data_IF_429877314833
#
_entry.id   IF_429877314833
#
_cell.length_a   1.000
_cell.length_b   1.000
_cell.length_c   1.000
_cell.angle_alpha   90.00
_cell.angle_beta   90.00
_cell.angle_gamma   90.00
#
_symmetry.space_group_name_H-M   'P 1'
#
loop_
_entity.id
_entity.type
_entity.pdbx_description
1 polymer ?
#
# COMPACT_ATOMS: atom_id res chain seq x y z
N UNK A 1 3.16 -27.54 -3.95
CA UNK A 1 3.28 -28.83 -4.55
C UNK A 1 2.87 -29.31 -2.95
N UNK A 2 2.46 -30.85 -3.08
CA UNK A 2 1.61 -31.72 -2.16
C UNK A 2 3.07 -32.05 -1.42
N UNK A 3 2.89 -32.18 -0.34
CA UNK A 3 4.22 -33.13 0.81
C UNK A 3 4.36 -34.69 0.19
N UNK A 4 3.38 -35.42 -0.99
CA UNK A 4 3.66 -36.00 -1.57
C UNK A 4 4.12 -35.90 -3.18
N UNK A 5 4.38 -34.93 -3.59
CA UNK A 5 5.04 -34.09 -4.93
C UNK A 5 3.85 -34.52 -5.76
N UNK A 6 2.40 -34.40 -5.79
CA UNK A 6 1.94 -34.02 -6.64
C UNK A 6 2.07 -32.34 -7.07
N UNK A 7 1.41 -32.00 -8.50
CA UNK A 7 1.30 -30.61 -8.70
C UNK A 7 0.30 -29.50 -8.37
N UNK A 8 0.24 -28.67 -7.87
CA UNK A 8 -0.94 -28.10 -7.09
C UNK A 8 -0.33 -26.24 -8.02
N UNK A 9 -1.65 -26.12 -8.38
CA UNK A 9 -2.17 -24.67 -9.34
C UNK A 9 -3.02 -23.91 -8.35
N UNK A 10 -1.75 -22.50 -8.66
CA UNK A 10 -2.37 -21.55 -7.78
C UNK A 10 -3.13 -21.10 -8.88
N UNK A 11 -4.79 -20.70 -8.25
CA UNK A 11 -5.83 -20.09 -8.84
C UNK A 11 -5.98 -18.70 -8.33
N UNK A 12 -6.54 -17.71 -8.75
CA UNK A 12 -6.43 -16.13 -8.45
C UNK A 12 -8.14 -15.93 -8.84
N UNK A 13 -8.75 -15.80 -7.53
CA UNK A 13 -10.11 -15.75 -7.97
C UNK A 13 -10.46 -13.91 -7.87
N UNK A 14 -11.23 -13.78 -8.41
CA UNK A 14 -11.79 -12.48 -8.57
C UNK A 14 -13.35 -12.60 -8.09
N UNK A 15 -14.03 -11.49 -7.22
CA UNK A 15 -14.84 -11.00 -7.21
C UNK A 15 -14.99 -9.28 -7.04
N UNK A 16 -16.29 -9.02 -6.72
CA UNK A 16 -16.85 -7.77 -6.85
C UNK A 16 -15.84 -7.24 -5.48
N UNK A 17 -14.89 -6.52 -5.54
CA UNK A 17 -14.07 -5.24 -4.91
C UNK A 17 -13.23 -6.52 -3.86
N UNK A 18 -12.87 -7.72 -4.30
CA UNK A 18 -12.35 -8.78 -3.26
C UNK A 18 -11.02 -9.88 -4.41
N UNK A 19 -10.10 -10.26 -4.09
CA UNK A 19 -9.64 -11.01 -4.21
C UNK A 19 -8.99 -12.36 -3.71
N UNK A 20 -9.19 -13.58 -4.27
CA UNK A 20 -9.01 -14.95 -3.19
C UNK A 20 -7.73 -15.59 -4.40
N UNK A 21 -6.84 -16.24 -4.07
CA UNK A 21 -5.73 -17.30 -3.63
C UNK A 21 -6.65 -19.19 -3.50
N UNK A 22 -6.41 -19.54 -4.52
CA UNK A 22 -6.82 -20.87 -4.18
C UNK A 22 -5.72 -22.04 -5.15
N UNK A 23 -5.57 -22.70 -4.17
CA UNK A 23 -4.92 -23.96 -4.64
C UNK A 23 -5.89 -25.29 -5.67
N UNK A 24 -5.64 -25.62 -6.54
CA UNK A 24 -6.31 -26.35 -7.65
C UNK A 24 -5.37 -27.67 -7.40
N UNK A 25 -5.56 -29.21 -7.86
CA UNK A 25 -5.36 -29.93 -8.14
C UNK A 25 -5.06 -30.45 -10.05
N UNK A 26 -5.42 -29.34 -10.50
CA UNK A 26 -5.79 -28.77 -11.52
C UNK A 26 -5.87 -27.84 -12.52
N UNK A 27 -5.66 -27.77 -13.45
CA UNK A 27 -5.59 -26.44 -14.47
C UNK A 27 -6.62 -25.89 -14.65
N UNK A 28 -7.31 -25.31 -14.00
CA UNK A 28 -9.31 -25.04 -14.63
C UNK A 28 -8.85 -22.81 -15.55
N UNK A 29 -9.43 -23.18 -15.96
CA UNK A 29 -10.26 -21.60 -16.63
C UNK A 29 -11.72 -21.56 -16.54
N UNK A 30 -12.21 -20.17 -16.61
CA UNK A 30 -13.51 -19.92 -16.29
C UNK A 30 -14.50 -19.93 -15.15
N UNK A 31 -15.83 -19.88 -14.95
CA UNK A 31 -16.23 -19.97 -14.08
C UNK A 31 -16.41 -21.40 -13.12
N UNK A 32 -15.75 -20.75 -12.17
CA UNK A 32 -15.90 -22.00 -10.84
C UNK A 32 -16.32 -21.83 -9.87
N UNK A 33 -17.36 -23.11 -9.46
CA UNK A 33 -18.31 -22.96 -8.19
C UNK A 33 -16.86 -23.83 -6.89
N UNK A 34 -17.04 -22.80 -6.40
CA UNK A 34 -15.76 -23.64 -5.37
C UNK A 34 -16.46 -23.51 -3.67
N UNK A 35 -16.49 -24.61 -3.29
CA UNK A 35 -16.45 -24.89 -1.91
C UNK A 35 -15.70 -25.06 -1.01
N UNK A 36 -15.87 -24.65 0.04
CA UNK A 36 -14.54 -24.29 0.81
C UNK A 36 -14.38 -22.99 1.81
N UNK A 37 -13.36 -22.74 2.62
CA UNK A 37 -13.60 -21.75 3.62
C UNK A 37 -12.48 -20.65 2.94
N UNK A 38 -13.30 -19.25 2.96
CA UNK A 38 -12.39 -18.33 2.34
C UNK A 38 -11.26 -18.12 3.23
N UNK A 39 -10.24 -17.61 3.17
CA UNK A 39 -9.08 -17.44 4.19
C UNK A 39 -8.49 -15.97 3.46
N UNK A 40 -9.40 -14.84 3.72
CA UNK A 40 -8.30 -13.43 3.68
C UNK A 40 -7.26 -13.37 4.46
N UNK A 41 -6.14 -13.81 3.71
CA UNK A 41 -4.69 -13.41 4.48
C UNK A 41 -4.49 -12.05 5.10
N UNK A 42 -5.05 -11.62 5.86
CA UNK A 42 -4.88 -10.45 6.90
C UNK A 42 -3.66 -9.81 7.36
N UNK A 43 -2.82 -10.30 6.84
CA UNK A 43 -1.37 -10.18 7.11
C UNK A 43 -0.09 -9.07 6.26
N UNK A 44 0.27 -8.13 6.36
CA UNK A 44 0.66 -7.09 5.91
C UNK A 44 2.17 -7.58 5.10
N UNK A 45 2.66 -8.20 5.41
CA UNK A 45 3.79 -8.77 4.41
C UNK A 45 4.10 -9.66 3.27
N UNK A 46 2.57 -9.61 2.29
CA UNK A 46 2.62 -10.44 1.10
C UNK A 46 2.58 -9.38 -0.20
N UNK A 47 3.97 -9.55 -0.96
CA UNK A 47 4.11 -8.40 -1.92
C UNK A 47 2.76 -8.39 -3.11
N UNK A 48 2.10 -9.20 -2.65
CA UNK A 48 0.83 -9.46 -3.49
C UNK A 48 -0.37 -9.38 -2.00
N UNK A 49 -0.68 -8.30 -1.76
CA UNK A 49 -1.24 -7.82 -0.59
C UNK A 49 -2.83 -7.86 -1.32
N UNK A 50 -3.95 -8.87 -1.15
CA UNK A 50 -5.15 -8.46 -1.57
C UNK A 50 -5.83 -7.02 -1.25
N UNK A 51 -6.48 -6.73 -2.02
CA UNK A 51 -7.33 -5.62 -2.07
C UNK A 51 -7.76 -5.55 -0.61
N UNK A 52 -8.01 -4.25 0.14
CA UNK A 52 -9.19 -4.00 1.34
C UNK A 52 -10.22 -4.64 0.98
N UNK A 53 -10.95 -5.08 1.23
CA UNK A 53 -12.45 -5.52 1.24
C UNK A 53 -13.21 -5.09 2.62
N UNK A 54 -14.15 -4.14 1.65
CA UNK A 54 -14.94 -3.65 2.41
C UNK A 54 -16.30 -3.94 2.67
N UNK A 55 -17.20 -4.18 3.55
CA UNK A 55 -18.61 -4.58 3.09
C UNK A 55 -18.83 -4.89 5.09
N UNK A 56 -20.28 -5.41 5.04
CA UNK A 56 -21.18 -5.33 6.37
C UNK A 56 -20.58 -6.55 6.86
N UNK A 57 -20.37 -6.53 8.53
CA UNK A 57 -19.91 -7.39 9.09
C UNK A 57 -21.60 -8.39 9.55
N UNK A 58 -21.55 -9.62 8.98
CA UNK A 58 -22.71 -10.14 9.42
C UNK A 58 -22.44 -11.29 10.73
N UNK A 59 -21.51 -11.72 10.46
CA UNK A 59 -21.07 -12.15 11.69
C UNK A 59 -19.80 -12.30 12.01
N UNK A 60 -19.27 -12.51 13.78
CA UNK A 60 -17.99 -13.01 14.16
C UNK A 60 -17.54 -13.68 15.22
N UNK A 61 -16.45 -14.75 15.06
CA UNK A 61 -16.45 -15.36 16.07
C UNK A 61 -15.39 -15.84 16.28
N UNK A 62 -14.97 -15.33 17.76
CA UNK A 62 -13.47 -16.26 18.62
C UNK A 62 -13.04 -17.47 17.98
N UNK A 63 -12.03 -17.60 17.71
CA UNK A 63 -11.29 -18.87 17.42
C UNK A 63 -10.91 -19.28 18.18
N UNK A 64 -10.67 -20.61 18.76
CA UNK A 64 -9.85 -20.58 20.04
C UNK A 64 -9.47 -22.32 19.19
N UNK A 65 -8.16 -22.27 19.77
CA UNK A 65 -7.09 -23.81 19.28
C UNK A 65 -6.80 -24.34 20.54
N UNK A 66 -6.41 -25.54 20.63
CA UNK A 66 -6.08 -26.50 21.34
C UNK A 66 -4.84 -25.81 20.81
N UNK A 67 -3.58 -25.97 22.29
CA UNK A 67 -2.53 -25.51 22.29
C UNK A 67 -1.43 -26.72 22.87
N UNK A 68 -0.09 -27.34 22.44
CA UNK A 68 0.87 -28.27 23.00
C UNK A 68 2.11 -27.53 23.46
N UNK A 69 2.70 -27.70 24.25
CA UNK A 69 4.65 -27.66 24.81
C UNK A 69 5.12 -28.18 23.67
N UNK A 70 6.23 -27.39 23.00
CA UNK A 70 7.52 -27.63 22.44
C UNK A 70 8.78 -27.15 22.79
N UNK A 71 9.79 -27.51 22.25
CA UNK A 71 11.12 -26.94 23.14
C UNK A 71 11.48 -25.69 23.16
N UNK A 72 10.84 -24.85 22.19
CA UNK A 72 10.86 -23.35 22.25
C UNK A 72 9.77 -22.08 22.82
N UNK A 73 8.86 -23.01 22.96
CA UNK A 73 7.34 -22.54 23.75
C UNK A 73 6.43 -23.44 23.44
N UNK A 74 5.22 -23.28 22.65
CA UNK A 74 3.77 -23.07 22.60
C UNK A 74 3.53 -23.71 20.43
N UNK A 75 2.39 -24.70 20.07
CA UNK A 75 2.46 -24.78 19.12
C UNK A 75 0.54 -25.16 18.90
N UNK A 76 -0.47 -24.64 18.27
CA UNK A 76 -1.44 -24.67 17.94
C UNK A 76 -2.11 -26.45 17.06
N UNK A 77 -2.76 -27.35 17.71
CA UNK A 77 -3.15 -28.47 17.11
C UNK A 77 -4.02 -28.17 15.71
N UNK A 78 -4.04 -28.48 14.77
CA UNK A 78 -4.41 -28.39 13.29
C UNK A 78 -5.72 -29.37 13.87
N UNK A 79 -7.28 -28.64 13.23
CA UNK A 79 -8.38 -29.52 13.40
C UNK A 79 -9.42 -29.13 14.83
N UNK A 80 -8.18 -28.83 15.74
CA UNK A 80 -9.00 -28.41 17.11
C UNK A 80 -10.14 -26.96 17.24
N UNK A 81 -10.20 -26.46 16.05
CA UNK A 81 -10.59 -25.33 16.05
C UNK A 81 -12.23 -25.10 16.94
N UNK A 82 -12.64 -24.52 17.81
CA UNK A 82 -13.80 -23.71 18.33
C UNK A 82 -14.43 -23.03 18.31
N UNK A 83 -15.42 -22.26 17.36
CA UNK A 83 -16.27 -21.04 17.30
C UNK A 83 -16.88 -20.35 18.19
N UNK A 84 -16.51 -19.19 19.10
CA UNK A 84 -17.72 -19.04 19.98
C UNK A 84 -17.98 -17.79 19.30
N UNK A 85 -19.29 -17.24 19.02
CA UNK A 85 -19.37 -16.11 18.18
C UNK A 85 -19.95 -15.06 19.30
N UNK A 86 -19.09 -13.46 18.51
CA UNK A 86 -18.96 -12.82 19.31
C UNK A 86 -19.14 -11.11 18.63
N UNK A 87 -19.66 -10.60 19.53
CA UNK A 87 -20.54 -9.21 18.95
C UNK A 87 -19.51 -8.13 18.73
N UNK A 88 -18.09 -8.67 19.28
CA UNK A 88 -17.22 -7.08 19.30
C UNK A 88 -15.83 -8.21 19.65
N UNK A 89 -14.98 -7.54 18.92
CA UNK A 89 -13.21 -8.43 19.03
C UNK A 89 -12.73 -7.90 20.81
N UNK A 90 -12.57 -8.94 21.39
CA UNK A 90 -12.27 -8.39 22.64
C UNK A 90 -10.44 -7.66 22.55
N UNK A 91 -11.00 -6.85 23.05
CA UNK A 91 -9.25 -5.74 23.16
C UNK A 91 -8.02 -5.99 24.18
N UNK A 92 -8.97 -6.56 25.55
CA UNK A 92 -7.61 -7.66 26.24
C UNK A 92 -8.20 -8.70 26.79
N UNK A 93 -8.07 -9.36 25.57
CA UNK A 93 -7.81 -10.98 25.39
C UNK A 93 -6.44 -11.51 25.46
N UNK A 94 -6.72 -12.94 25.95
CA UNK A 94 -5.26 -13.58 26.17
C UNK A 94 -4.93 -14.57 24.81
N UNK A 95 -4.80 -13.50 23.52
CA UNK A 95 -4.19 -14.54 22.25
C UNK A 95 -2.98 -15.24 22.36
N UNK A 96 -2.62 -15.52 23.45
CA UNK A 96 -1.25 -16.00 23.85
C UNK A 96 -1.36 -17.09 24.59
N UNK A 97 -0.15 -18.08 24.78
CA UNK A 97 -0.13 -19.15 26.04
C UNK A 97 0.93 -18.12 26.78
N UNK A 98 0.11 -17.91 27.98
CA UNK A 98 0.37 -17.69 29.06
C UNK A 98 1.69 -18.24 30.11
N UNK A 99 2.58 -18.20 31.01
CA UNK A 99 3.33 -18.61 31.86
C UNK A 99 1.78 -20.34 32.90
N UNK A 100 0.77 -19.95 32.50
CA UNK A 100 -0.20 -20.60 33.61
C UNK A 100 -0.93 -21.95 32.38
N UNK A 101 -0.77 -21.30 31.29
CA UNK A 101 -0.93 -22.49 29.98
C UNK A 101 -0.82 -23.90 30.33
N UNK A 102 -1.70 -24.73 30.04
CA UNK A 102 -1.13 -26.15 30.02
C UNK A 102 -1.28 -26.81 28.71
N UNK A 103 -0.22 -28.57 28.54
CA UNK A 103 -1.03 -29.20 27.37
C UNK A 103 -2.62 -29.23 27.45
N UNK A 104 -3.01 -29.10 26.08
CA UNK A 104 -4.31 -29.36 25.88
C UNK A 104 -5.14 -27.92 25.77
N UNK A 105 -4.58 -27.23 26.68
CA UNK A 105 -5.61 -25.41 27.00
C UNK A 105 -5.98 -25.26 25.46
N UNK A 106 -7.30 -24.78 25.63
CA UNK A 106 -7.70 -24.01 24.28
C UNK A 106 -7.38 -22.23 24.92
N UNK A 107 -7.13 -21.79 23.31
CA UNK A 107 -6.23 -20.57 23.33
C UNK A 107 -6.81 -19.40 22.24
N UNK A 108 -7.55 -18.54 22.53
CA UNK A 108 -7.88 -17.56 20.93
C UNK A 108 -6.70 -17.67 20.33
N UNK A 109 -6.73 -18.06 19.02
CA UNK A 109 -6.05 -17.83 17.98
C UNK A 109 -6.39 -17.09 17.00
N UNK A 110 -7.48 -16.65 17.05
CA UNK A 110 -7.88 -15.66 15.89
C UNK A 110 -9.37 -15.15 16.22
N UNK A 111 -10.10 -14.72 15.00
CA UNK A 111 -11.33 -14.07 14.88
C UNK A 111 -11.64 -14.23 13.46
N UNK A 112 -13.04 -15.25 13.22
CA UNK A 112 -13.43 -15.57 11.53
C UNK A 112 -14.29 -14.46 11.76
N UNK A 113 -14.74 -13.80 10.50
CA UNK A 113 -15.70 -12.57 10.09
C UNK A 113 -15.84 -12.97 9.16
N UNK A 114 -17.79 -13.36 8.74
CA UNK A 114 -18.31 -13.59 8.21
C UNK A 114 -19.02 -12.01 7.22
N UNK A 115 -18.44 -11.51 6.07
CA UNK A 115 -18.66 -10.22 5.49
C UNK A 115 -19.88 -10.50 4.66
N UNK A 116 -20.75 -9.70 4.44
CA UNK A 116 -21.37 -9.00 2.87
C UNK A 116 -20.87 -8.08 2.34
N UNK A 117 -20.43 -8.46 1.27
CA UNK A 117 -19.81 -7.32 0.43
C UNK A 117 -20.31 -6.75 -0.44
N UNK A 118 -21.78 -7.04 -0.54
CA UNK A 118 -22.39 -6.59 -1.26
C UNK A 118 -23.32 -5.37 -0.62
N UNK A 119 -23.25 -5.32 0.68
CA UNK A 119 -23.78 -4.25 1.84
C UNK A 119 -22.76 -3.92 2.23
N UNK A 120 -21.95 -2.62 1.31
CA UNK A 120 -21.01 -1.47 1.61
C UNK A 120 -21.75 -0.24 1.79
N UNK A 121 -21.54 0.24 3.50
CA UNK A 121 -22.38 1.65 3.73
C UNK A 121 -21.24 2.41 3.23
N UNK A 122 -22.44 3.67 2.22
CA UNK A 122 -22.34 4.17 1.58
C UNK A 122 -21.31 6.11 2.15
N UNK A 123 -20.93 5.43 3.28
CA UNK A 123 -20.30 7.00 4.05
C UNK A 123 -19.23 6.83 3.27
N UNK A 124 -18.76 8.01 2.79
CA UNK A 124 -17.52 8.64 2.13
C UNK A 124 -16.78 7.90 3.34
N UNK A 125 -15.59 7.26 3.22
CA UNK A 125 -14.61 7.02 4.55
C UNK A 125 -13.92 8.08 4.29
N UNK A 126 -13.88 8.44 5.59
CA UNK A 126 -13.11 10.41 6.08
C UNK A 126 -11.63 9.94 5.19
N UNK A 127 -10.70 10.65 4.38
CA UNK A 127 -9.56 10.78 3.91
C UNK A 127 -8.66 10.43 5.61
N UNK A 128 -7.77 9.11 5.17
CA UNK A 128 -7.06 8.70 5.83
C UNK A 128 -5.74 9.58 5.50
N UNK A 129 -5.23 10.03 6.38
CA UNK A 129 -3.98 10.57 5.65
C UNK A 129 -2.60 9.48 6.32
N UNK A 130 -1.65 9.35 5.08
CA UNK A 130 -0.46 8.79 5.13
C UNK A 130 0.63 9.35 5.20
N UNK A 131 1.07 10.03 4.64
CA UNK A 131 2.62 10.51 4.59
C UNK A 131 2.18 12.53 4.81
N UNK A 132 2.93 12.98 4.89
CA UNK A 132 2.89 14.81 5.35
C UNK A 132 4.19 15.13 4.38
N UNK A 133 4.27 16.36 3.77
CA UNK A 133 5.05 17.22 3.65
C UNK A 133 5.16 18.46 3.90
N UNK A 134 5.62 19.59 3.92
CA UNK A 134 5.94 21.37 3.90
C UNK A 134 6.54 21.55 2.52
N UNK A 135 5.76 23.00 2.21
CA UNK A 135 6.11 23.48 1.16
C UNK A 135 5.25 24.88 1.18
N UNK A 136 6.56 25.73 1.47
CA UNK A 136 5.98 26.74 1.65
C UNK A 136 4.97 26.63 3.00
N UNK A 137 3.91 27.51 2.93
CA UNK A 137 2.76 28.04 3.98
C UNK A 137 1.73 26.59 4.34
N UNK A 138 1.93 25.99 3.00
CA UNK A 138 1.16 25.15 2.75
C UNK A 138 1.26 23.72 3.10
N UNK A 139 0.46 22.77 3.75
CA UNK A 139 0.85 21.48 4.42
C UNK A 139 -0.19 20.93 3.41
N UNK A 140 1.02 19.41 2.50
CA UNK A 140 0.46 18.44 1.72
C UNK A 140 0.66 17.20 2.52
N UNK A 141 -0.64 16.76 1.93
CA UNK A 141 -1.01 15.18 2.79
C UNK A 141 -1.51 14.14 1.64
N UNK A 142 -1.00 13.07 1.67
CA UNK A 142 -1.18 12.37 0.82
C UNK A 142 -2.08 11.55 1.76
N UNK A 143 -2.62 10.48 1.30
CA UNK A 143 -3.85 9.09 1.68
C UNK A 143 -2.83 8.53 2.06
N UNK A 144 -3.37 7.40 2.91
CA UNK A 144 -2.37 6.36 2.98
C UNK A 144 -2.51 5.07 2.10
N UNK A 145 -3.48 5.37 0.94
CA UNK A 145 -3.47 3.97 0.13
C UNK A 145 -4.26 5.21 -1.15
N UNK A 146 -5.18 5.67 -1.17
CA UNK A 146 -6.26 6.16 -2.26
C UNK A 146 -4.92 7.61 -3.35
N UNK A 147 -5.12 7.42 -4.21
CA UNK A 147 -4.48 8.20 -5.16
C UNK A 147 -5.19 9.82 -4.67
N UNK A 148 -5.02 10.01 -3.94
CA UNK A 148 -5.93 11.36 -3.09
C UNK A 148 -4.65 12.03 -2.11
N UNK A 149 -4.61 13.60 -2.90
CA UNK A 149 -3.43 14.49 -2.27
C UNK A 149 -4.23 15.77 -2.14
N UNK A 150 -3.72 15.82 -0.65
CA UNK A 150 -4.99 17.47 0.31
C UNK A 150 -3.33 18.23 0.01
N UNK A 151 -3.75 19.65 -0.29
CA UNK A 151 -3.42 21.11 -0.05
C UNK A 151 -4.05 21.55 1.13
N UNK A 152 -3.78 21.48 2.64
CA UNK A 152 -4.34 22.55 3.08
C UNK A 152 -3.34 23.23 3.96
N UNK A 153 -4.24 24.67 3.69
CA UNK A 153 -3.45 26.25 3.52
C UNK A 153 -3.87 26.48 5.46
N UNK A 154 -2.72 26.88 5.74
CA UNK A 154 -2.90 27.04 7.48
C UNK A 154 -2.41 28.61 7.76
N UNK A 155 -2.63 29.66 6.72
CA UNK A 155 -2.30 30.79 6.84
C UNK A 155 -3.38 31.60 7.12
N UNK A 156 -4.66 31.07 7.32
CA UNK A 156 -6.14 31.52 7.89
C UNK A 156 -6.27 31.34 8.94
N UNK A 157 -7.47 31.96 9.77
CA UNK A 157 -7.87 31.40 11.07
C UNK A 157 -8.68 29.87 10.88
N UNK A 158 -9.47 29.94 9.78
CA UNK A 158 -9.87 28.33 9.42
C UNK A 158 -8.77 27.60 8.04
N UNK A 159 -8.48 26.76 8.36
CA UNK A 159 -7.78 25.73 7.21
C UNK A 159 -8.24 25.62 5.99
N UNK A 160 -7.94 25.79 4.78
CA UNK A 160 -8.76 25.58 3.59
C UNK A 160 -7.60 24.69 2.97
N UNK A 161 -8.97 23.52 2.67
CA UNK A 161 -8.59 22.55 2.59
C UNK A 161 -9.05 22.31 1.14
N UNK A 162 -7.90 21.76 -0.39
CA UNK A 162 -7.72 21.58 -1.53
C UNK A 162 -7.84 19.99 -1.77
N UNK A 163 -9.02 19.00 -2.19
CA UNK A 163 -8.36 17.86 -2.75
C UNK A 163 -8.46 17.88 -4.43
N UNK A 164 -7.21 16.82 -4.34
CA UNK A 164 -6.89 16.54 -5.48
C UNK A 164 -6.56 14.72 -5.93
N UNK A 165 -7.68 14.20 -6.93
CA UNK A 165 -7.59 13.23 -7.35
C UNK A 165 -6.33 13.14 -8.55
N UNK A 166 -5.17 11.89 -7.87
CA UNK A 166 -4.40 11.91 -8.92
C UNK A 166 -4.96 10.52 -10.13
N UNK A 167 -4.33 10.63 -11.20
CA UNK A 167 -3.97 9.49 -12.00
C UNK A 167 -3.21 8.48 -11.65
N UNK A 168 -3.65 7.73 -10.68
CA UNK A 168 -2.71 6.73 -9.74
C UNK A 168 -3.40 5.49 -9.60
N UNK A 169 -3.04 4.89 -9.06
CA UNK A 169 -3.22 2.94 -8.92
C UNK A 169 -3.75 3.23 -7.17
N UNK A 170 -5.19 2.66 -6.62
CA UNK A 170 -5.20 2.75 -5.19
C UNK A 170 -3.70 1.32 -4.67
N UNK A 171 -3.05 2.22 -3.93
CA UNK A 171 -1.93 1.16 -3.37
C UNK A 171 -2.87 0.50 -1.96
N UNK A 172 -2.46 -0.55 -1.24
CA UNK A 172 -2.64 -1.36 -0.56
C UNK A 172 -2.33 -0.68 0.54
N UNK A 173 -2.80 -0.64 1.86
CA UNK A 173 -2.51 0.07 2.59
C UNK A 173 -1.87 -0.85 4.18
N UNK A 174 -0.72 -0.31 4.14
CA UNK A 174 0.31 -1.65 5.01
C UNK A 174 0.22 -0.69 5.99
N UNK A 175 -0.80 -0.27 7.23
CA UNK A 175 -0.71 0.30 8.80
C UNK A 175 0.03 1.63 8.50
N UNK A 176 0.78 1.81 7.58
CA UNK A 176 1.35 3.37 7.96
C UNK A 176 0.88 4.32 6.24
N UNK A 177 1.51 4.03 5.26
CA UNK A 177 1.91 5.20 4.10
C UNK A 177 2.13 4.15 3.38
N UNK A 178 1.82 3.91 2.05
CA UNK A 178 1.96 3.57 0.39
C UNK A 178 2.62 4.44 -0.05
N UNK A 179 2.90 5.70 0.11
CA UNK A 179 3.42 6.44 -0.97
C UNK A 179 4.02 7.57 0.02
N UNK A 180 5.04 7.91 -0.10
CA UNK A 180 5.66 9.11 0.33
C UNK A 180 5.46 10.21 -0.59
N UNK A 181 5.73 11.45 0.29
CA UNK A 181 5.43 12.77 -0.34
C UNK A 181 7.08 13.21 0.01
N UNK A 182 7.22 13.92 -0.90
CA UNK A 182 8.83 15.29 -0.16
C UNK A 182 8.50 16.52 -1.01
N UNK A 183 8.44 17.05 -0.57
CA UNK A 183 8.94 18.96 -0.80
C UNK A 183 9.93 19.30 -1.77
N UNK A 184 9.83 19.71 -2.82
CA UNK A 184 10.52 20.65 -3.38
C UNK A 184 10.37 21.75 -4.22
N UNK A 185 11.41 22.90 -4.75
CA UNK A 185 11.23 24.10 -5.32
C UNK A 185 10.25 24.04 -5.55
N UNK A 186 10.02 23.08 -7.15
CA UNK A 186 9.58 23.33 -8.59
C UNK A 186 8.16 22.57 -7.87
N UNK A 187 7.87 21.64 -7.07
CA UNK A 187 6.89 20.57 -7.17
C UNK A 187 6.64 19.83 -5.81
N UNK A 188 6.51 18.75 -5.64
CA UNK A 188 6.36 17.45 -4.86
C UNK A 188 6.67 16.15 -5.46
N UNK A 189 7.69 15.58 -5.17
CA UNK A 189 7.99 14.20 -5.02
C UNK A 189 6.97 12.87 -4.55
N UNK A 190 6.17 12.16 -5.70
CA UNK A 190 5.46 11.00 -4.82
C UNK A 190 6.47 9.87 -4.93
N UNK A 191 6.45 8.93 -4.12
CA UNK A 191 7.00 7.84 -4.27
C UNK A 191 6.38 6.25 -3.51
N UNK A 192 6.76 5.77 -4.33
CA UNK A 192 6.11 4.46 -4.38
C UNK A 192 7.26 3.03 -4.17
N UNK A 193 7.19 2.43 -3.98
CA UNK A 193 7.81 0.75 -4.10
C UNK A 193 7.79 0.76 -5.65
N UNK A 194 6.91 1.03 -6.43
CA UNK A 194 6.84 0.65 -7.64
C UNK A 194 6.54 1.94 -8.85
N UNK A 195 7.19 3.39 -8.07
CA UNK A 195 7.12 4.22 -9.07
C UNK A 195 7.56 5.59 -8.79
N UNK A 196 7.42 6.84 -9.36
CA UNK A 196 8.14 8.00 -9.10
C UNK A 196 7.58 8.84 -10.10
N UNK A 197 6.86 9.90 -9.22
CA UNK A 197 5.74 10.39 -10.37
C UNK A 197 6.55 11.99 -9.66
N UNK A 198 6.78 13.10 -10.43
CA UNK A 198 6.64 14.50 -9.93
C UNK A 198 4.98 15.05 -10.15
N UNK A 199 4.84 15.50 -9.09
CA UNK A 199 3.84 16.99 -9.10
C UNK A 199 4.10 18.31 -9.34
N UNK A 200 3.87 18.85 -10.02
CA UNK A 200 4.22 20.13 -10.74
C UNK A 200 3.02 21.05 -10.38
N UNK A 201 3.40 22.43 -9.98
CA UNK A 201 2.33 23.29 -9.63
C UNK A 201 2.63 24.28 -10.70
N UNK A 202 1.77 24.85 -11.21
CA UNK A 202 1.78 25.97 -12.46
C UNK A 202 1.70 27.11 -11.73
N UNK A 203 2.36 28.63 -12.43
CA UNK A 203 2.02 29.88 -11.58
C UNK A 203 0.85 30.18 -11.32
N UNK A 204 -0.63 29.43 -12.52
CA UNK A 204 -1.53 29.72 -11.97
C UNK A 204 -2.42 28.71 -10.90
N UNK A 205 -1.39 28.05 -10.62
CA UNK A 205 -1.77 26.72 -9.25
C UNK A 205 -2.71 25.80 -9.80
N UNK A 206 -2.44 25.22 -10.91
CA UNK A 206 -2.72 23.97 -11.49
C UNK A 206 -2.03 22.74 -10.84
N UNK A 207 -2.09 22.30 -10.71
CA UNK A 207 -1.66 20.42 -10.45
C UNK A 207 -1.32 20.00 -11.63
N UNK A 208 -0.47 19.50 -11.85
CA UNK A 208 -0.07 18.55 -12.78
C UNK A 208 0.77 17.14 -12.62
N UNK A 209 0.84 16.00 -13.00
CA UNK A 209 1.46 14.67 -12.73
C UNK A 209 2.34 13.98 -13.72
N UNK A 210 3.35 13.89 -13.57
CA UNK A 210 4.43 13.09 -14.70
C UNK A 210 5.09 11.87 -13.74
N UNK A 211 4.89 10.95 -14.38
CA UNK A 211 5.57 9.71 -14.28
C UNK A 211 7.06 9.90 -14.35
N UNK A 212 8.06 9.46 -13.94
CA UNK A 212 9.19 10.06 -14.12
C UNK A 212 10.36 7.99 -13.66
N UNK A 213 9.58 7.37 -13.20
CA UNK A 213 10.51 6.33 -13.54
C UNK A 213 9.25 5.05 -13.14
N UNK A 214 9.28 3.87 -13.39
CA UNK A 214 8.52 2.58 -13.44
C UNK A 214 8.98 1.79 -12.40
N UNK A 215 9.56 2.09 -11.30
CA UNK A 215 11.08 1.55 -10.07
C UNK A 215 11.02 2.79 -9.17
N UNK A 216 10.84 2.11 -8.05
CA UNK A 216 10.65 2.77 -6.50
C UNK A 216 11.56 2.35 -5.79
N UNK A 217 11.21 2.71 -4.46
CA UNK A 217 11.52 2.30 -3.05
C UNK A 217 10.58 2.65 -1.79
N UNK A 218 10.79 1.60 -0.83
CA UNK A 218 10.19 1.80 0.19
C UNK A 218 10.54 2.99 1.10
N UNK A 219 12.19 3.40 1.00
CA UNK A 219 12.52 4.38 1.53
C UNK A 219 13.20 5.24 0.71
N UNK A 220 12.93 6.99 0.81
CA UNK A 220 13.33 8.01 -0.02
C UNK A 220 13.69 8.46 0.77
N UNK A 221 14.15 9.65 -0.07
CA UNK A 221 14.76 11.20 0.85
C UNK A 221 15.27 12.42 0.20
N UNK A 222 14.80 13.66 0.56
CA UNK A 222 15.46 14.67 -0.58
C UNK A 222 16.28 15.06 0.13
N UNK A 223 17.11 15.42 -0.96
CA UNK A 223 18.66 16.41 0.20
C UNK A 223 19.32 17.28 -0.90
N UNK A 224 19.21 18.65 -0.88
CA UNK A 224 19.67 19.28 -1.98
C UNK A 224 18.89 19.75 -3.13
N UNK A 225 17.60 19.15 -3.03
CA UNK A 225 16.43 19.45 -3.91
C UNK A 225 16.90 17.86 -4.66
N UNK A 226 17.41 16.92 -4.65
CA UNK A 226 17.60 15.29 -5.44
C UNK A 226 16.93 14.54 -4.95
N UNK A 227 16.03 13.47 -5.39
CA UNK A 227 15.48 12.40 -4.70
C UNK A 227 16.34 11.35 -4.70
N UNK A 228 16.53 10.47 -3.37
CA UNK A 228 17.59 9.42 -3.24
C UNK A 228 16.47 8.26 -2.77
N UNK A 229 16.77 7.54 -3.31
CA UNK A 229 16.17 5.54 -3.14
C UNK A 229 17.27 5.33 -2.38
N UNK A 230 16.43 4.57 -0.71
CA UNK A 230 17.38 4.12 -0.08
C UNK A 230 16.88 2.62 0.03
N UNK A 231 17.96 1.72 -0.56
CA UNK A 231 17.83 0.15 -0.29
C UNK A 231 17.84 -0.14 1.30
N UNK A 232 17.50 -1.31 1.32
CA UNK A 232 17.43 -1.90 2.39
C UNK A 232 18.71 -2.62 3.34
N UNK A 233 18.87 -1.77 4.55
CA UNK A 233 20.29 -1.80 5.52
C UNK A 233 20.68 -3.26 5.89
N UNK A 234 19.83 -3.94 6.32
CA UNK A 234 19.39 -5.31 6.84
C UNK A 234 18.72 -5.98 6.30
N UNK A 235 19.37 -7.63 6.58
CA UNK A 235 18.30 -8.47 6.18
C UNK A 235 16.94 -8.38 6.96
N UNK A 236 15.91 -8.74 6.21
CA UNK A 236 14.67 -9.13 7.11
C UNK A 236 14.32 -10.44 6.09
N UNK A 237 13.25 -10.74 7.50
CA UNK A 237 12.53 -12.04 6.96
C UNK A 237 11.20 -11.26 6.91
N UNK A 238 10.82 -12.16 5.30
CA UNK A 238 8.88 -11.36 4.58
C UNK A 238 8.57 -12.75 4.12
N UNK A 239 6.97 -12.30 4.38
CA UNK A 239 6.37 -13.67 3.61
C UNK A 239 6.49 -13.60 1.93
N UNK A 240 6.47 -14.53 1.02
CA UNK A 240 6.23 -14.41 0.13
C UNK A 240 5.56 -15.74 -0.55
N UNK A 241 5.01 -15.09 -1.23
CA UNK A 241 3.77 -15.79 -2.07
C UNK A 241 3.97 -17.53 -2.54
N UNK A 242 5.33 -17.39 -2.83
CA UNK A 242 5.73 -18.49 -3.57
C UNK A 242 6.46 -19.89 -2.60
N UNK A 243 7.38 -18.71 -1.95
CA UNK A 243 8.03 -19.74 -0.84
C UNK A 243 7.65 -19.54 0.51
N UNK A 244 6.99 -18.82 0.60
CA UNK A 244 6.88 -18.99 2.23
C UNK A 244 7.49 -17.60 3.15
N UNK A 245 7.64 -18.20 4.21
CA UNK A 245 8.11 -16.68 4.85
C UNK A 245 10.43 -16.97 4.39
N UNK A 246 10.63 -15.82 3.38
CA UNK A 246 12.02 -15.85 3.03
C UNK A 246 12.68 -14.90 3.93
N UNK A 247 14.02 -14.98 4.10
CA UNK A 247 15.19 -14.18 4.34
C UNK A 247 15.13 -13.24 2.89
N UNK A 248 15.17 -11.97 3.19
CA UNK A 248 15.80 -10.76 2.15
C UNK A 248 17.01 -10.72 2.91
N UNK A 249 17.68 -10.18 2.09
CA UNK A 249 18.98 -9.61 2.38
C UNK A 249 19.23 -8.49 2.37
N UNK A 250 19.96 -7.65 2.72
CA UNK A 250 20.36 -6.08 2.45
C UNK A 250 20.44 -5.61 1.02
N UNK A 251 20.43 -4.22 0.42
CA UNK A 251 20.66 -4.31 -0.58
C UNK A 251 22.34 -3.88 -1.19
N UNK A 252 22.68 -4.66 -2.05
CA UNK A 252 24.36 -3.78 -2.60
C UNK A 252 24.17 -2.52 -2.25
N UNK A 253 23.52 -2.22 -3.54
CA UNK A 253 23.24 -0.53 -3.50
C UNK A 253 22.44 0.22 -3.17
N UNK A 254 22.72 0.66 -1.68
CA UNK A 254 22.76 1.01 -0.46
C UNK A 254 21.75 2.45 -0.75
N UNK A 255 22.54 3.32 -1.59
CA UNK A 255 22.04 4.68 -2.12
C UNK A 255 21.70 4.80 -3.92
N UNK A 256 20.87 5.33 -4.06
CA UNK A 256 20.17 5.25 -5.48
C UNK A 256 19.79 6.88 -5.89
N UNK A 257 20.27 7.91 -6.50
CA UNK A 257 20.11 8.90 -7.00
C UNK A 257 18.93 8.49 -8.48
N UNK A 258 17.81 9.37 -8.36
CA UNK A 258 17.18 9.78 -9.19
C UNK A 258 17.79 10.98 -10.23
N UNK A 259 18.24 10.65 -11.67
CA UNK A 259 18.85 11.72 -12.42
C UNK A 259 17.84 12.23 -12.73
N UNK A 260 17.09 13.27 -12.83
CA UNK A 260 15.96 14.13 -13.38
C UNK A 260 15.96 14.29 -14.93
N UNK A 261 17.54 14.53 -15.78
CA UNK A 261 17.58 14.93 -16.63
C UNK A 261 17.06 13.52 -18.06
N UNK A 262 18.08 12.10 -17.02
CA UNK A 262 17.79 10.93 -18.14
C UNK A 262 16.98 10.51 -17.84
N UNK A 263 16.44 10.51 -16.36
CA UNK A 263 14.96 9.47 -15.87
C UNK A 263 15.10 8.50 -15.36
N UNK A 264 16.60 7.96 -14.83
CA UNK A 264 17.35 7.00 -14.47
C UNK A 264 17.44 6.74 -13.02
N UNK A 265 17.52 5.80 -12.37
CA UNK A 265 18.10 5.47 -11.30
C UNK A 265 19.55 4.98 -11.43
N UNK A 266 19.86 5.58 -10.60
CA UNK A 266 21.90 5.66 -10.80
C UNK A 266 22.13 5.26 -9.27
N UNK A 267 23.14 4.05 -9.06
CA UNK A 267 23.71 4.20 -7.94
C UNK A 267 24.86 5.10 -7.87
N UNK A 268 24.33 5.61 -6.55
CA UNK A 268 25.98 6.72 -5.90
C UNK A 268 26.22 6.16 -4.93
N UNK A 269 27.31 7.47 -4.43
CA UNK A 269 28.06 7.59 -2.94
C UNK A 269 27.38 8.50 -2.30
N UNK A 270 26.17 7.37 -1.40
CA UNK A 270 25.07 8.92 -1.02
C UNK A 270 26.04 10.21 -0.30
N UNK A 271 25.71 11.09 0.16
CA UNK A 271 26.07 12.28 1.06
C UNK A 271 25.48 12.05 2.50
N UNK A 272 26.62 12.27 3.23
CA UNK A 272 26.83 12.55 4.66
C UNK A 272 25.44 12.40 5.54
N UNK A 273 25.02 11.80 5.89
CA UNK A 273 23.81 12.49 6.79
C UNK A 273 22.20 12.24 6.23
N UNK A 274 22.29 11.80 4.65
CA UNK A 274 21.10 11.38 4.50
C UNK A 274 20.31 10.73 5.28
N UNK A 275 18.92 10.47 5.53
CA UNK A 275 18.27 9.44 6.24
C UNK A 275 16.68 9.84 5.92
N UNK A 276 16.35 8.49 5.74
CA UNK A 276 14.85 8.64 5.65
C UNK A 276 14.04 9.07 6.99
N UNK A 277 13.20 9.80 6.68
CA UNK A 277 12.27 10.27 7.48
C UNK A 277 11.17 9.40 7.64
N UNK A 278 10.10 9.46 8.37
CA UNK A 278 9.17 8.71 8.37
C UNK A 278 8.17 9.78 8.12
N UNK A 279 7.32 8.77 6.77
CA UNK A 279 6.60 10.04 5.72
C UNK A 279 5.38 10.37 6.09
N UNK A 280 5.05 9.89 7.68
CA UNK A 280 3.56 10.33 8.33
C UNK A 280 4.32 11.68 9.41
N UNK A 281 5.30 12.42 8.92
CA UNK A 281 6.23 13.80 9.86
C UNK A 281 6.73 14.30 8.87
N UNK A 282 6.85 15.32 8.82
CA UNK A 282 7.13 16.85 8.88
C UNK A 282 7.43 18.18 9.24
N UNK A 283 8.89 18.59 9.21
CA UNK A 283 9.05 19.72 9.85
C UNK A 283 9.94 20.70 9.29
N UNK A 284 9.19 22.07 9.64
CA UNK A 284 9.07 23.52 8.65
C UNK A 284 10.60 24.16 9.22
N UNK A 285 10.95 24.99 8.29
CA UNK A 285 12.27 25.38 9.04
C UNK A 285 12.02 25.91 9.89
N UNK A 286 11.34 26.56 10.53
CA UNK A 286 11.21 27.19 11.99
C UNK A 286 11.14 26.34 13.08
N UNK A 287 11.33 25.18 12.67
CA UNK A 287 10.96 23.58 13.51
C UNK A 287 9.59 23.34 13.74
N UNK A 288 8.64 23.49 13.30
CA UNK A 288 7.08 23.63 13.39
C UNK A 288 7.23 22.03 12.91
N UNK A 289 6.37 20.77 13.74
CA UNK A 289 6.03 19.73 13.50
C UNK A 289 4.81 19.53 13.31
N UNK A 290 4.79 18.78 11.96
CA UNK A 290 3.48 18.41 11.58
C UNK A 290 3.71 17.25 11.61
N UNK A 291 2.58 16.35 12.28
CA UNK A 291 2.15 14.61 11.92
C UNK A 291 0.91 14.17 12.04
N UNK A 292 0.74 12.99 11.12
CA UNK A 292 -0.56 12.00 11.31
C UNK A 292 -0.86 11.89 12.23
N UNK A 293 -2.18 11.96 12.98
CA UNK A 293 -2.74 11.73 14.27
C UNK A 293 -4.20 10.95 14.26
N UNK A 294 -3.83 9.38 13.86
CA UNK A 294 -5.07 8.82 13.81
C UNK A 294 -5.09 9.05 12.04
N UNK A 295 -6.60 9.11 12.10
CA UNK A 295 -6.69 8.69 10.32
C UNK A 295 -7.24 10.02 9.43
N UNK A 296 -8.14 10.83 10.17
CA UNK A 296 -8.09 12.45 9.53
C UNK A 296 -7.57 13.34 10.23
N UNK A 297 -6.74 13.38 10.94
CA UNK A 297 -6.38 14.78 11.76
C UNK A 297 -4.70 14.61 11.40
N UNK A 298 -4.28 16.22 11.59
CA UNK A 298 -2.76 16.36 11.27
C UNK A 298 -2.80 17.13 12.84
N UNK A 299 -1.42 16.60 13.34
CA UNK A 299 -1.17 17.40 14.61
C UNK A 299 0.27 18.37 14.52
N UNK A 300 -0.20 19.17 14.65
CA UNK A 300 0.77 20.35 14.94
C UNK A 300 1.62 20.83 16.35
N UNK A 301 2.67 20.79 16.33
CA UNK A 301 3.58 20.97 17.71
C UNK A 301 4.47 22.23 17.25
N UNK A 302 4.18 23.60 17.94
CA UNK A 302 5.25 24.72 17.56
C UNK A 302 6.76 24.29 17.97
N UNK A 303 7.28 25.48 17.99
CA UNK A 303 8.62 25.38 18.32
C UNK A 303 8.84 25.58 19.92
N UNK A 304 7.65 25.90 20.41
CA UNK A 304 7.62 26.37 21.37
C UNK A 304 6.71 25.46 22.79
N UNK A 305 6.60 24.31 22.34
CA UNK A 305 5.64 22.92 22.46
C UNK A 305 4.56 23.11 22.61
N UNK A 306 3.65 24.10 22.23
CA UNK A 306 2.27 24.09 21.43
C UNK A 306 1.82 23.42 20.88
N UNK A 307 0.79 22.36 21.03
CA UNK A 307 0.50 21.66 20.00
C UNK A 307 -1.60 21.74 19.69
N UNK A 308 -1.57 21.78 18.91
CA UNK A 308 -2.78 21.90 17.75
C UNK A 308 -3.21 21.04 16.98
N UNK A 309 -4.93 20.71 16.09
CA UNK A 309 -5.00 19.48 15.93
C UNK A 309 -5.71 20.04 14.74
N UNK A 310 -5.80 19.28 13.29
CA UNK A 310 -6.51 20.40 12.53
C UNK A 310 -7.26 18.76 11.86
N UNK A 311 -8.61 18.77 11.45
CA UNK A 311 -9.50 17.93 11.00
C UNK A 311 -9.36 18.10 9.18
N UNK A 312 -8.90 16.81 8.72
CA UNK A 312 -8.85 16.66 7.19
C UNK A 312 -10.53 16.37 6.95
N UNK A 313 -11.35 16.08 7.17
CA UNK A 313 -12.77 16.03 6.84
C UNK A 313 -13.59 17.49 6.77
N UNK A 314 -13.12 18.23 6.68
CA UNK A 314 -13.89 19.10 6.28
C UNK A 314 -14.52 19.14 4.48
N UNK A 315 -15.58 19.56 3.93
CA UNK A 315 -16.22 19.39 2.54
C UNK A 315 -14.75 20.70 1.69
N UNK A 316 -14.34 19.83 0.78
CA UNK A 316 -13.27 20.94 -0.58
C UNK A 316 -13.82 20.19 -1.56
N UNK A 317 -13.27 21.23 -2.12
CA UNK A 317 -13.35 20.92 -3.87
C UNK A 317 -12.28 19.96 -4.32
N UNK A 318 -12.50 19.37 -4.99
CA UNK A 318 -11.76 17.95 -5.82
C UNK A 318 -11.75 18.75 -7.04
N UNK A 319 -10.45 18.65 -7.29
CA UNK A 319 -10.00 18.64 -9.01
C UNK A 319 -9.46 17.12 -9.11
N UNK A 320 -9.71 17.06 -10.47
CA UNK A 320 -8.90 15.87 -10.66
C UNK A 320 -7.68 16.79 -11.84
N UNK A 321 -6.55 15.74 -11.40
CA UNK A 321 -5.30 16.15 -12.22
C UNK A 321 -5.05 15.51 -13.23
N UNK A 322 -4.75 16.20 -14.31
CA UNK A 322 -4.00 15.85 -15.67
C UNK A 322 -3.01 14.64 -15.51
N UNK A 323 -2.19 14.00 -16.38
CA UNK A 323 -1.02 13.37 -16.61
C UNK A 323 -0.56 13.83 -17.50
N UNK A 324 0.73 14.40 -17.43
CA UNK A 324 1.79 15.01 -18.57
C UNK A 324 2.72 14.04 -19.19
N UNK A 325 2.43 13.02 -18.49
CA UNK A 325 3.29 11.57 -18.81
C UNK A 325 3.16 10.77 -20.48
N UNK A 326 4.36 11.32 -21.02
CA UNK A 326 4.29 10.85 -22.38
C UNK A 326 3.60 9.40 -23.02
N UNK A 327 2.99 9.37 -23.70
CA UNK A 327 2.11 7.97 -24.18
C UNK A 327 4.05 7.34 -25.13
N UNK A 328 4.09 6.04 -24.19
CA UNK A 328 5.41 5.50 -24.66
C UNK A 328 5.07 4.91 -26.11
N UNK A 329 3.99 4.71 -26.93
CA UNK A 329 3.72 3.88 -27.59
C UNK A 329 4.65 5.09 -29.14
N UNK A 330 4.19 6.57 -28.69
CA UNK A 330 4.36 7.96 -29.32
C UNK A 330 5.24 8.36 -29.47
N UNK A 331 6.13 8.08 -28.21
CA UNK A 331 7.71 8.35 -28.07
C UNK A 331 8.51 7.93 -29.42
N UNK A 332 9.12 8.94 -29.93
CA UNK A 332 9.89 8.44 -31.17
C UNK A 332 10.96 7.73 -31.06
N UNK A 333 11.65 7.67 -29.37
CA UNK A 333 12.88 7.06 -28.76
C UNK A 333 12.58 5.81 -28.88
N UNK A 334 10.88 5.03 -28.73
CA UNK A 334 10.43 3.98 -28.96
C UNK A 334 10.26 3.20 -29.89
N UNK A 335 10.20 4.28 -31.18
CA UNK A 335 9.93 3.57 -32.60
C UNK A 335 10.34 2.15 -32.63
N UNK A 336 11.23 1.48 -32.82
CA UNK A 336 11.82 0.65 -33.10
C UNK A 336 10.84 -0.55 -31.88
N UNK A 337 11.60 -0.45 -31.11
CA UNK A 337 10.92 -1.49 -30.00
C UNK A 337 9.02 -1.69 -30.41
N UNK A 338 8.55 -0.35 -30.56
CA UNK A 338 6.51 0.37 -30.81
C UNK A 338 6.80 -0.62 -32.19
N UNK A 339 7.57 -0.86 -33.44
CA UNK A 339 7.32 -1.20 -34.79
C UNK A 339 7.74 -2.88 -34.22
N UNK A 340 8.34 -3.48 -33.63
CA UNK A 340 8.82 -4.84 -33.38
C UNK A 340 7.50 -5.33 -32.86
N UNK A 341 6.49 -4.62 -31.86
CA UNK A 341 5.29 -5.38 -30.67
C UNK A 341 4.54 -5.07 -31.23
N UNK A 342 4.32 -4.62 -32.51
CA UNK A 342 2.66 -3.92 -33.08
C UNK A 342 2.49 -4.85 -34.43
N UNK A 343 1.71 -5.74 -33.46
CA UNK A 343 1.14 -6.75 -34.76
C UNK A 343 0.36 -6.42 -35.74
N UNK A 344 0.47 -6.45 -37.25
CA UNK A 344 -0.21 -6.03 -38.35
C UNK A 344 -2.04 -7.02 -38.26
N UNK A 345 -2.61 -6.37 -37.58
CA UNK A 345 -4.13 -6.89 -37.59
C UNK A 345 -4.75 -7.39 -39.09
N UNK A 346 -3.71 -6.84 -39.99
CA UNK A 346 -4.49 -7.40 -41.49
C UNK A 346 -4.26 -8.95 -41.98
N UNK A 347 -3.36 -8.97 -40.71
CA UNK A 347 -2.61 -10.84 -41.31
C UNK A 347 -3.19 -11.52 -40.36
N UNK A 348 -4.18 -11.62 -39.52
CA UNK A 348 -5.22 -12.43 -38.67
C UNK A 348 -6.14 -12.72 -39.78
N UNK A 349 -6.01 -13.89 -40.52
CA UNK A 349 -7.22 -14.48 -40.59
C UNK A 349 -8.51 -15.19 -39.90
N UNK A 350 -9.26 -14.58 -39.75
CA UNK A 350 -10.78 -15.02 -39.18
C UNK A 350 -10.62 -16.74 -39.15
N UNK A 351 -10.23 -17.30 -38.12
CA UNK A 351 -10.90 -18.53 -38.12
C UNK A 351 -12.02 -18.83 -38.16
N UNK A 352 -12.89 -19.54 -39.41
CA UNK A 352 -14.02 -19.58 -40.20
C UNK A 352 -14.15 -21.08 -38.25
N UNK A 353 -15.05 -20.95 -38.14
CA UNK A 353 -16.17 -21.97 -37.44
C UNK A 353 -16.45 -23.19 -38.18
N UNK A 354 -15.74 -24.43 -37.39
CA UNK A 354 -16.59 -25.35 -38.19
C UNK A 354 -17.72 -25.52 -38.89
N UNK A 355 -18.08 -25.51 -39.88
CA UNK A 355 -19.44 -25.61 -40.75
C UNK A 355 -20.56 -27.06 -39.86
N UNK A 356 -21.56 -26.70 -39.25
CA UNK A 356 -22.52 -27.55 -38.76
C UNK A 356 -22.64 -28.92 -39.17
#
# INVERSE_FOLDING_TARGET
>A
MHRDGRLLWLHLVYGDGWSAQWWNDEPTDGEVTLTGTFNAMLTDFGVDAPPRVHGRIRLMHLVDEQVRPTEKGWTTIDGTDQLTEIDAIPVAHDWWPSKDTKDGDFIASGVLIEIDLDDHPSSLTPFAAGAVTIRGDSIWVMHSSEPVLLQVDTAGTDPVTTRYLLPLTIEPSNDRWSRRIHAIDDGLWLTSEHDIHLCTISPEGELSIERYATEGSWSTAVHEGQLYLMGRTRSSMNSNRRHGVIRTYPDEERVRLLDRVTRRIVTVDGPDGIRASRADRATAADGTQWSVDGTNMLRRIDSDGTASKTDLTAESETVTVRSTTSDAFADPANADVVAAITVDVSRFVPKTPPSP
#
